data_IF_663964273575
#
_entry.id   IF_663964273575
#
_cell.length_a   1.000
_cell.length_b   1.000
_cell.length_c   1.000
_cell.angle_alpha   90.00
_cell.angle_beta   90.00
_cell.angle_gamma   90.00
#
_symmetry.space_group_name_H-M   'P 1'
#
loop_
_entity.id
_entity.type
_entity.pdbx_description
1 polymer ?
#
# COMPACT_ATOMS: atom_id res chain seq x y z
N UNK A 1 -8.88 -34.20 21.99
CA UNK A 1 -7.91 -34.67 22.52
C UNK A 1 -6.90 -33.58 22.01
N UNK A 2 -6.30 -32.94 22.49
CA UNK A 2 -5.40 -31.31 22.51
C UNK A 2 -4.71 -31.68 20.99
N UNK A 3 -4.82 -30.49 20.69
CA UNK A 3 -3.46 -30.40 19.42
C UNK A 3 -2.03 -29.56 20.37
N UNK A 4 -1.16 -29.63 20.20
CA UNK A 4 -0.01 -29.06 20.62
C UNK A 4 0.28 -28.11 20.18
N UNK A 5 0.23 -26.81 20.64
CA UNK A 5 1.07 -25.68 20.44
C UNK A 5 1.43 -24.55 19.32
N UNK A 6 1.48 -24.19 18.66
CA UNK A 6 1.43 -23.39 17.47
C UNK A 6 2.23 -22.28 18.80
N UNK A 7 3.96 -22.16 19.11
CA UNK A 7 4.35 -21.58 20.04
C UNK A 7 4.58 -20.52 19.01
N UNK A 8 4.02 -19.48 18.87
CA UNK A 8 4.21 -17.18 19.00
C UNK A 8 5.59 -17.19 18.77
N UNK A 9 6.35 -17.34 17.18
CA UNK A 9 7.58 -17.08 17.37
C UNK A 9 7.88 -15.72 17.68
N UNK A 10 8.01 -15.56 18.73
CA UNK A 10 8.56 -13.65 19.30
C UNK A 10 9.77 -14.15 18.14
N UNK A 11 9.58 -12.74 17.29
CA UNK A 11 11.08 -12.26 16.08
C UNK A 11 11.51 -11.47 17.29
N UNK A 12 12.84 -12.23 17.14
CA UNK A 12 14.23 -11.44 17.79
C UNK A 12 14.31 -10.07 17.54
N UNK A 13 13.43 -9.30 16.46
CA UNK A 13 13.28 -8.31 16.24
C UNK A 13 12.44 -7.21 17.11
N UNK A 14 11.74 -8.19 17.95
CA UNK A 14 10.64 -7.63 18.74
C UNK A 14 11.72 -6.78 20.05
N UNK A 15 12.05 -7.44 20.64
CA UNK A 15 13.71 -7.40 21.42
C UNK A 15 14.34 -6.58 21.38
N UNK A 16 15.04 -6.65 20.17
CA UNK A 16 15.92 -5.41 19.65
C UNK A 16 14.89 -3.90 20.04
N UNK A 17 13.95 -4.30 19.28
CA UNK A 17 13.47 -2.59 19.23
C UNK A 17 12.65 -2.26 20.47
N UNK A 18 12.05 -3.09 21.85
CA UNK A 18 11.96 -2.34 22.98
C UNK A 18 13.29 -2.24 23.43
N UNK A 19 14.59 -2.93 23.61
CA UNK A 19 15.54 -2.75 23.87
C UNK A 19 16.77 -1.27 22.72
N UNK A 20 15.96 -1.02 21.52
CA UNK A 20 16.36 0.23 21.11
C UNK A 20 15.74 1.75 21.39
N UNK A 21 14.67 0.87 21.92
CA UNK A 21 13.50 2.50 22.41
C UNK A 21 13.71 2.36 24.28
N UNK A 22 14.04 1.40 24.66
CA UNK A 22 15.07 2.01 26.35
C UNK A 22 16.32 2.78 26.14
N UNK A 23 17.31 2.11 25.29
CA UNK A 23 18.40 2.96 24.56
C UNK A 23 18.27 3.68 24.46
N UNK A 24 17.44 4.80 23.69
CA UNK A 24 16.54 5.89 22.98
C UNK A 24 15.99 6.21 24.28
N UNK A 25 15.71 6.08 25.43
CA UNK A 25 14.64 6.70 26.57
C UNK A 25 15.90 6.72 27.57
N UNK A 26 17.22 6.20 27.74
CA UNK A 26 17.66 6.43 28.87
C UNK A 26 18.94 8.02 28.73
N UNK A 27 19.09 8.20 27.24
CA UNK A 27 19.93 9.00 27.23
C UNK A 27 19.45 10.64 27.58
N UNK A 28 20.26 11.25 28.57
CA UNK A 28 19.54 12.49 29.11
C UNK A 28 18.80 13.70 28.19
N UNK A 29 18.01 14.53 29.06
CA UNK A 29 17.41 15.12 28.69
C UNK A 29 18.07 16.86 28.43
N UNK A 30 19.41 16.59 27.39
CA UNK A 30 19.82 17.76 27.40
C UNK A 30 19.76 18.59 25.89
N UNK A 31 18.97 20.04 26.37
CA UNK A 31 18.85 20.95 25.40
C UNK A 31 19.89 21.21 24.29
N UNK A 32 20.44 20.39 23.90
CA UNK A 32 21.78 20.45 22.90
C UNK A 32 20.87 19.83 21.66
N UNK A 33 21.48 20.59 20.38
CA UNK A 33 20.86 20.20 18.64
C UNK A 33 20.92 18.94 18.42
N UNK A 34 22.11 18.11 19.32
CA UNK A 34 22.20 16.65 19.36
C UNK A 34 21.09 15.92 19.33
N UNK A 35 20.54 16.15 20.69
CA UNK A 35 19.41 15.54 21.13
C UNK A 35 18.01 15.36 20.08
N UNK A 36 17.91 16.57 19.14
CA UNK A 36 16.99 16.55 18.04
C UNK A 36 17.20 16.13 16.89
N UNK A 37 18.73 16.05 16.49
CA UNK A 37 18.89 15.31 15.47
C UNK A 37 19.02 13.62 16.00
N UNK A 38 18.86 13.58 17.18
CA UNK A 38 18.75 11.85 17.62
C UNK A 38 17.15 11.26 17.28
N UNK A 39 16.73 12.52 17.98
CA UNK A 39 14.92 11.79 17.92
C UNK A 39 14.47 11.78 16.49
N UNK A 40 14.74 12.99 15.65
CA UNK A 40 14.68 12.92 14.05
C UNK A 40 15.11 11.93 13.41
N UNK A 41 16.31 11.64 13.16
CA UNK A 41 16.58 10.07 13.14
C UNK A 41 16.04 9.05 13.30
N UNK A 42 15.76 8.62 14.91
CA UNK A 42 14.83 7.26 15.06
C UNK A 42 13.53 7.57 14.56
N UNK A 43 12.87 8.91 14.25
CA UNK A 43 11.59 8.54 13.91
C UNK A 43 11.63 8.28 12.31
N UNK A 44 12.73 8.90 11.51
CA UNK A 44 13.55 8.57 10.51
C UNK A 44 13.09 7.16 9.95
N UNK A 45 14.16 6.64 10.60
CA UNK A 45 14.51 5.10 10.69
C UNK A 45 12.98 4.60 10.76
N UNK A 46 12.47 4.86 11.91
CA UNK A 46 11.44 4.03 11.93
C UNK A 46 10.22 3.48 11.18
N UNK A 47 9.97 4.92 9.50
CA UNK A 47 9.65 5.17 8.99
C UNK A 47 10.14 5.00 7.59
N UNK A 48 11.55 4.91 7.68
CA UNK A 48 11.96 4.58 6.50
C UNK A 48 11.84 2.67 6.48
N UNK A 49 12.05 1.91 8.00
CA UNK A 49 11.87 0.56 7.50
C UNK A 49 9.96 -0.28 7.98
N UNK A 50 9.19 0.89 8.20
CA UNK A 50 7.69 0.48 7.90
C UNK A 50 7.64 0.11 6.22
N UNK A 51 8.37 0.84 5.51
CA UNK A 51 8.44 0.83 4.06
C UNK A 51 8.58 -0.97 3.81
N UNK A 52 9.93 -1.40 4.48
CA UNK A 52 10.12 -2.81 4.21
C UNK A 52 9.25 -3.85 4.47
N UNK A 53 8.51 -3.71 5.39
CA UNK A 53 7.37 -4.58 6.62
C UNK A 53 6.38 -5.08 5.28
N UNK A 54 6.41 -4.37 4.55
CA UNK A 54 5.17 -4.67 3.28
C UNK A 54 5.54 -5.61 2.21
N UNK A 55 6.07 -6.48 2.32
CA UNK A 55 6.95 -7.07 1.49
C UNK A 55 6.38 -8.58 1.41
N UNK A 56 6.20 -9.13 2.05
CA UNK A 56 5.56 -10.35 2.23
C UNK A 56 4.21 -10.59 2.12
N UNK A 57 2.94 -9.45 1.66
CA UNK A 57 1.91 -10.01 1.92
C UNK A 57 0.69 -9.63 0.42
N UNK A 58 1.74 -9.79 -0.11
CA UNK A 58 1.10 -9.24 -1.91
C UNK A 58 -0.07 -10.23 -2.48
N UNK A 59 -0.75 -10.74 -2.04
CA UNK A 59 -1.34 -12.02 -2.57
C UNK A 59 -2.78 -12.43 -1.70
N UNK A 60 -3.53 -11.53 -1.66
CA UNK A 60 -5.14 -11.33 -1.39
C UNK A 60 -5.91 -10.29 -0.77
N UNK A 61 -6.00 -8.97 -1.97
CA UNK A 61 -7.27 -8.11 -1.96
C UNK A 61 -6.47 -6.54 -1.41
N UNK A 62 -5.62 -6.11 -2.54
CA UNK A 62 -4.73 -4.60 -2.42
C UNK A 62 -5.60 -3.73 -2.11
N UNK A 63 -6.64 -3.13 -2.09
CA UNK A 63 -7.28 -2.06 -2.24
C UNK A 63 -7.88 -1.70 -0.54
N UNK A 64 -8.04 -2.72 0.27
CA UNK A 64 -8.51 -2.03 1.76
C UNK A 64 -6.94 -1.85 2.47
N UNK A 65 -5.89 -2.85 2.31
CA UNK A 65 -4.27 -2.75 2.65
C UNK A 65 -3.42 -1.47 2.47
N UNK A 66 -3.99 -0.89 0.48
CA UNK A 66 -3.40 0.56 0.74
C UNK A 66 -4.18 1.85 1.46
N UNK A 67 -5.17 1.28 1.62
CA UNK A 67 -5.91 2.47 2.44
C UNK A 67 -5.85 2.48 3.81
N UNK A 68 -5.99 1.45 4.44
CA UNK A 68 -5.21 0.78 5.52
C UNK A 68 -3.73 1.60 6.17
N UNK A 69 -2.80 1.72 4.70
CA UNK A 69 -1.74 2.34 4.98
C UNK A 69 -1.41 3.55 5.05
N UNK A 70 -2.42 3.83 3.93
CA UNK A 70 -2.01 5.09 3.82
C UNK A 70 -3.05 5.98 5.21
N UNK A 71 -3.86 5.97 5.96
CA UNK A 71 -4.65 5.88 7.15
C UNK A 71 -3.75 6.21 8.06
N UNK A 72 -2.51 5.01 8.40
CA UNK A 72 -1.64 4.94 8.99
C UNK A 72 -0.61 5.93 9.08
N UNK A 73 -0.68 5.96 7.62
CA UNK A 73 0.50 6.98 7.41
C UNK A 73 0.60 8.70 7.84
N UNK A 74 -0.81 9.02 6.94
CA UNK A 74 -1.33 9.90 7.27
C UNK A 74 -1.56 10.54 9.38
N UNK A 75 -2.00 9.41 10.14
CA UNK A 75 -1.81 9.78 11.19
C UNK A 75 -0.49 9.58 12.28
N UNK A 76 0.68 9.10 11.60
CA UNK A 76 1.52 8.67 11.90
C UNK A 76 2.23 10.33 11.70
N UNK A 77 1.94 10.91 10.36
CA UNK A 77 2.73 12.00 10.32
C UNK A 77 1.56 13.06 11.44
N UNK A 78 -0.07 12.76 11.46
CA UNK A 78 -0.38 13.97 12.36
C UNK A 78 -0.09 13.68 13.37
N UNK A 79 0.51 12.50 14.07
CA UNK A 79 1.49 12.72 15.62
C UNK A 79 2.76 13.04 15.23
N UNK A 80 3.52 12.72 14.06
CA UNK A 80 4.42 13.99 14.31
C UNK A 80 4.76 15.33 14.20
N UNK A 81 3.09 16.00 13.41
CA UNK A 81 3.17 17.60 13.85
C UNK A 81 2.47 18.00 15.09
N UNK A 82 1.81 17.25 15.76
CA UNK A 82 1.41 17.38 16.54
C UNK A 82 1.91 17.90 17.81
N UNK A 83 3.37 16.70 17.68
CA UNK A 83 4.71 16.56 18.56
C UNK A 83 5.72 18.07 18.04
N UNK A 84 5.74 18.25 16.67
CA UNK A 84 6.65 19.19 16.76
C UNK A 84 6.55 20.78 16.81
N UNK A 85 5.22 20.82 16.31
CA UNK A 85 4.75 22.41 15.82
C UNK A 85 3.92 22.38 17.37
N UNK A 86 4.53 23.23 17.85
CA UNK A 86 3.93 23.76 19.73
C UNK A 86 2.41 24.75 19.29
N UNK A 87 1.99 25.04 17.69
CA UNK A 87 0.76 25.95 17.21
C UNK A 87 -0.44 24.86 17.27
N UNK A 88 -0.40 23.55 17.10
CA UNK A 88 -0.97 22.80 17.07
C UNK A 88 -1.42 21.78 18.71
N UNK A 89 -2.77 22.39 19.34
CA UNK A 89 -2.63 22.19 20.56
C UNK A 89 -3.19 20.70 20.88
N UNK A 90 -3.83 20.30 19.82
CA UNK A 90 -4.47 19.18 20.04
C UNK A 90 -3.92 18.13 19.09
N UNK A 91 -4.19 16.98 18.96
CA UNK A 91 -3.74 16.15 18.02
C UNK A 91 -4.35 16.15 16.56
N UNK A 92 -6.19 16.48 16.55
CA UNK A 92 -7.07 16.48 15.60
C UNK A 92 -6.26 17.96 14.99
N UNK A 93 -5.66 18.67 15.41
CA UNK A 93 -4.77 19.95 14.80
C UNK A 93 -3.47 19.56 14.15
N UNK A 94 -2.81 18.53 14.94
CA UNK A 94 -1.92 17.76 14.18
C UNK A 94 -2.29 17.08 13.09
N UNK A 95 -3.28 16.07 13.01
CA UNK A 95 -3.67 15.27 12.01
C UNK A 95 -4.50 16.08 10.88
N UNK A 96 -5.07 17.45 10.91
CA UNK A 96 -5.37 18.36 9.77
C UNK A 96 -4.37 18.98 9.22
N UNK A 97 -3.15 19.51 9.95
CA UNK A 97 -1.80 19.43 9.27
C UNK A 97 -1.18 19.12 7.98
N UNK A 98 -1.00 17.31 9.04
CA UNK A 98 -0.80 16.36 7.97
C UNK A 98 -1.31 16.27 6.81
N UNK A 99 -2.84 16.48 6.92
CA UNK A 99 -4.12 15.78 5.94
C UNK A 99 -3.50 16.85 4.74
N UNK A 100 -3.92 18.16 5.08
CA UNK A 100 -3.48 19.40 4.32
C UNK A 100 -2.28 19.41 3.53
N UNK A 101 -1.65 18.82 3.92
CA UNK A 101 0.17 19.36 3.59
C UNK A 101 0.40 18.18 2.98
N UNK A 102 -0.53 16.87 3.29
CA UNK A 102 0.13 15.26 2.24
C UNK A 102 -1.07 15.35 0.94
N UNK A 103 -2.62 16.07 1.34
CA UNK A 103 -3.24 16.26 -0.26
C UNK A 103 -2.77 17.57 -0.55
N UNK A 104 -1.52 18.39 -0.68
CA UNK A 104 -1.15 19.54 -1.24
C UNK A 104 -1.92 20.78 -1.25
N UNK A 105 -3.14 20.74 -0.43
CA UNK A 105 -3.84 21.91 -0.21
C UNK A 105 -3.25 22.90 0.49
N UNK A 106 -3.10 23.26 1.60
CA UNK A 106 -2.27 24.06 2.44
C UNK A 106 -3.36 25.20 2.75
N UNK A 107 -4.14 25.07 3.60
CA UNK A 107 -4.92 26.18 3.17
C UNK A 107 -4.10 27.50 4.51
N UNK A 108 -3.56 27.06 5.17
CA UNK A 108 -2.63 28.41 5.40
C UNK A 108 -3.20 28.56 7.03
N UNK A 109 -4.41 27.78 7.22
CA UNK A 109 -4.96 28.40 8.64
C UNK A 109 -3.62 28.11 9.96
N UNK A 110 -3.46 26.49 9.31
CA UNK A 110 -1.99 26.03 10.71
C UNK A 110 -1.13 25.45 9.36
N UNK A 111 0.11 25.85 10.39
CA UNK A 111 1.27 26.08 9.52
C UNK A 111 2.54 25.85 10.51
N UNK A 112 3.54 24.78 10.24
CA UNK A 112 4.67 24.92 10.30
C UNK A 112 5.50 25.70 10.92
N UNK A 113 5.64 26.56 12.20
CA UNK A 113 6.53 27.79 12.45
C UNK A 113 7.77 27.11 12.47
N UNK A 114 8.28 25.97 13.67
CA UNK A 114 9.47 25.33 14.11
C UNK A 114 10.26 24.71 12.91
N UNK A 115 11.54 25.14 12.83
CA UNK A 115 12.63 24.40 11.70
C UNK A 115 12.08 23.04 11.38
N UNK A 116 11.96 22.71 12.89
CA UNK A 116 12.12 20.78 12.46
C UNK A 116 10.62 20.71 11.79
N UNK A 117 9.14 20.91 12.14
CA UNK A 117 8.18 20.99 11.44
C UNK A 117 8.30 21.20 10.10
N UNK A 118 9.00 22.38 9.23
CA UNK A 118 9.13 22.40 8.45
C UNK A 118 10.12 21.66 7.45
N UNK A 119 10.69 21.53 7.84
CA UNK A 119 11.83 19.75 7.38
C UNK A 119 10.67 18.70 7.13
N UNK A 120 10.06 18.83 8.36
CA UNK A 120 9.15 17.41 8.15
C UNK A 120 8.07 17.81 7.42
N UNK A 121 7.93 18.72 7.09
CA UNK A 121 6.21 19.35 5.87
C UNK A 121 6.96 18.59 4.93
N UNK A 122 8.05 19.27 4.35
CA UNK A 122 8.87 18.42 3.51
C UNK A 122 8.70 17.10 3.01
N UNK A 123 9.29 16.12 3.73
CA UNK A 123 9.05 14.89 3.85
C UNK A 123 7.51 13.97 4.06
N UNK A 124 6.57 14.84 4.41
CA UNK A 124 5.33 14.71 4.23
C UNK A 124 4.87 14.82 2.64
N UNK A 125 5.24 16.27 2.22
CA UNK A 125 4.71 16.13 1.27
C UNK A 125 5.17 15.35 -0.04
N UNK A 126 6.64 14.49 0.35
CA UNK A 126 7.14 13.36 -0.60
C UNK A 126 6.12 12.41 -0.25
N UNK A 127 6.24 12.18 0.90
CA UNK A 127 5.65 10.81 1.22
C UNK A 127 3.86 10.54 1.01
N UNK A 128 3.57 11.73 0.58
CA UNK A 128 1.91 12.17 0.56
C UNK A 128 1.90 11.60 -1.16
N UNK A 129 2.66 12.38 -1.78
CA UNK A 129 2.61 11.93 -3.13
C UNK A 129 3.58 10.64 -3.88
N UNK A 130 3.90 9.66 -3.20
CA UNK A 130 3.96 8.48 -3.13
C UNK A 130 2.80 7.54 -2.81
N UNK A 131 2.49 8.18 -1.94
CA UNK A 131 1.01 7.59 -1.64
C UNK A 131 0.03 7.49 -2.37
N UNK A 132 -0.24 9.05 -2.86
CA UNK A 132 -1.14 9.19 -4.10
C UNK A 132 -0.82 8.61 -5.59
N UNK A 133 0.47 8.36 -5.94
CA UNK A 133 0.98 7.74 -6.98
C UNK A 133 0.33 6.34 -7.26
N UNK A 134 0.90 5.37 -5.75
CA UNK A 134 0.66 4.34 -5.95
C UNK A 134 -1.02 3.79 -5.51
N UNK A 135 -2.19 4.62 -5.06
CA UNK A 135 -3.13 4.82 -5.14
C UNK A 135 -3.90 4.80 -6.39
N UNK A 136 -3.10 5.52 -7.24
CA UNK A 136 -3.37 5.59 -9.01
C UNK A 136 -3.02 4.54 -9.30
N UNK A 137 -1.85 4.01 -9.56
CA UNK A 137 -1.57 2.96 -10.02
C UNK A 137 -1.79 1.31 -9.78
N UNK A 138 -2.91 1.39 -8.46
CA UNK A 138 -3.53 0.50 -7.83
C UNK A 138 -4.64 0.23 -8.97
N UNK A 139 -5.51 1.34 -8.64
CA UNK A 139 -6.85 1.71 -9.48
C UNK A 139 -6.32 1.27 -11.10
N UNK A 140 -5.26 2.14 -11.85
CA UNK A 140 -4.98 1.78 -13.21
C UNK A 140 -5.18 -0.35 -13.03
N UNK A 141 -4.55 -0.57 -12.39
CA UNK A 141 -3.91 -2.25 -12.72
C UNK A 141 -5.19 -3.36 -12.37
N UNK A 142 -6.73 -2.50 -11.02
CA UNK A 142 -7.48 -2.98 -11.39
C UNK A 142 -8.36 -2.85 -12.63
N UNK A 143 -8.41 -1.76 -13.46
CA UNK A 143 -9.19 -1.53 -14.98
C UNK A 143 -8.30 -2.39 -15.79
N UNK A 144 -7.01 -2.58 -15.90
CA UNK A 144 -6.45 -3.32 -16.82
C UNK A 144 -6.37 -4.74 -16.57
N UNK A 145 -6.70 -5.54 -15.60
CA UNK A 145 -6.64 -6.61 -14.66
C UNK A 145 -7.89 -6.46 -15.60
N UNK A 146 -9.19 -5.97 -15.65
CA UNK A 146 -10.55 -6.34 -15.51
C UNK A 146 -10.84 -6.58 -17.32
N UNK A 147 -9.88 -5.88 -17.95
CA UNK A 147 -10.14 -5.74 -19.58
C UNK A 147 -9.19 -7.45 -19.60
N UNK A 148 -8.58 -6.90 -19.44
CA UNK A 148 -7.37 -8.65 -20.00
C UNK A 148 -8.43 -9.78 -19.74
N UNK A 149 -8.97 -9.59 -18.29
CA UNK A 149 -10.17 -10.73 -18.31
C UNK A 149 -11.01 -11.12 -18.87
N UNK A 150 -11.45 -9.60 -19.30
CA UNK A 150 -12.97 -9.60 -20.38
C UNK A 150 -12.22 -10.24 -21.92
N UNK A 151 -11.25 -9.53 -22.55
CA UNK A 151 -9.67 -9.91 -23.29
C UNK A 151 -10.17 -11.19 -23.65
N UNK A 152 -9.42 -11.99 -22.71
CA UNK A 152 -9.31 -13.44 -22.67
C UNK A 152 -10.75 -14.39 -23.00
N UNK A 153 -11.58 -13.79 -22.20
CA UNK A 153 -13.24 -14.47 -22.24
C UNK A 153 -13.63 -14.46 -23.51
N UNK A 154 -13.85 -13.32 -23.88
CA UNK A 154 -14.35 -13.43 -25.36
C UNK A 154 -13.31 -13.69 -26.42
N UNK A 155 -11.85 -13.70 -26.59
CA UNK A 155 -11.11 -14.64 -27.01
C UNK A 155 -11.30 -16.22 -27.11
N UNK A 156 -11.57 -16.89 -26.21
CA UNK A 156 -11.81 -17.84 -25.64
C UNK A 156 -13.42 -18.26 -26.27
N UNK A 157 -13.99 -17.76 -26.23
CA UNK A 157 -15.70 -17.78 -26.78
C UNK A 157 -15.39 -17.86 -28.05
N UNK A 158 -15.02 -17.16 -28.75
CA UNK A 158 -14.70 -16.73 -30.28
C UNK A 158 -14.02 -18.25 -30.48
N UNK A 159 -12.79 -19.01 -29.85
CA UNK A 159 -12.07 -19.91 -30.00
C UNK A 159 -13.28 -21.23 -30.01
N UNK A 160 -14.22 -21.17 -28.91
CA UNK A 160 -15.20 -22.31 -29.48
C UNK A 160 -16.18 -22.04 -30.19
N UNK A 161 -16.51 -20.94 -30.70
CA UNK A 161 -17.58 -20.68 -32.00
C UNK A 161 -16.94 -21.38 -33.00
N UNK A 162 -15.60 -21.54 -33.39
CA UNK A 162 -15.11 -21.58 -34.68
C UNK A 162 -14.87 -22.89 -34.77
N UNK A 163 -14.53 -23.87 -33.45
CA UNK A 163 -14.48 -25.18 -33.32
C UNK A 163 -15.44 -25.62 -33.88
N UNK A 164 -17.04 -25.46 -33.14
CA UNK A 164 -18.30 -26.10 -33.11
C UNK A 164 -18.46 -25.93 -34.64
N UNK A 165 -18.78 -24.47 -35.70
CA UNK A 165 -18.85 -24.77 -36.54
C UNK A 165 -17.44 -25.23 -37.77
N UNK A 166 -16.12 -25.49 -37.24
CA UNK A 166 -15.50 -26.36 -38.06
C UNK A 166 -16.04 -27.58 -38.11
N UNK A 167 -16.29 -27.85 -36.83
CA UNK A 167 -16.53 -30.02 -36.18
C UNK A 167 -17.97 -29.66 -37.48
N UNK A 168 -18.86 -29.39 -37.04
CA UNK A 168 -20.53 -29.48 -37.95
C UNK A 168 -20.08 -29.43 -39.94
N UNK A 169 -19.32 -28.57 -40.19
CA UNK A 169 -19.04 -28.65 -41.21
C UNK A 169 -18.19 -29.89 -42.08
N UNK A 170 -17.56 -30.41 -41.06
CA UNK A 170 -16.46 -31.49 -41.18
C UNK A 170 -17.74 -32.97 -41.20
N UNK A 171 -18.58 -32.56 -40.08
CA UNK A 171 -19.74 -33.99 -40.19
C UNK A 171 -20.70 -33.73 -41.16
N UNK A 172 -20.98 -32.50 -41.71
CA UNK A 172 -22.02 -32.33 -42.75
C UNK A 172 -21.35 -33.08 -44.23
N UNK A 173 -20.22 -33.14 -44.39
CA UNK A 173 -19.21 -33.33 -45.29
C UNK A 173 -18.99 -34.82 -45.38
N UNK A 174 -19.16 -35.71 -43.86
CA UNK A 174 -18.64 -37.21 -44.05
C UNK A 174 -19.96 -37.60 -44.10
N UNK A 175 -21.07 -36.92 -43.74
CA UNK A 175 -22.72 -37.48 -44.16
C UNK A 175 -23.04 -37.75 -45.75
N UNK A 176 -22.37 -36.44 -46.46
CA UNK A 176 -22.53 -36.65 -47.98
C UNK A 176 -21.96 -37.62 -48.61
N UNK A 177 -20.49 -37.90 -48.51
CA UNK A 177 -19.78 -38.85 -48.69
C UNK A 177 -20.58 -40.39 -48.21
N UNK A 178 -20.93 -40.37 -46.92
CA UNK A 178 -22.12 -41.27 -46.66
C UNK A 178 -22.87 -42.20 -47.52
N UNK A 179 -23.69 -41.17 -48.06
CA UNK A 179 -24.59 -41.15 -48.73
C UNK A 179 -24.46 -41.28 -50.20
N UNK A 180 -23.47 -41.02 -50.99
CA UNK A 180 -22.99 -41.39 -52.07
C UNK A 180 -22.16 -42.79 -52.59
N UNK A 181 -21.90 -42.95 -51.21
CA UNK A 181 -21.13 -44.55 -51.00
C UNK A 181 -22.16 -45.22 -51.15
N UNK A 182 -23.47 -45.56 -50.56
CA UNK A 182 -24.65 -45.92 -51.00
C UNK A 182 -25.41 -45.73 -51.92
N UNK A 183 -25.36 -45.21 -52.51
CA UNK A 183 -25.91 -44.87 -54.23
C UNK A 183 -25.09 -46.01 -55.20
N UNK A 184 -24.28 -46.29 -55.05
CA UNK A 184 -23.46 -47.15 -56.08
C UNK A 184 -23.38 -48.65 -55.66
#
# INVERSE_FOLDING_TARGET
MASPGSARRHTPLGLLLCGALLLSALLPAGEGAVALGVRSATALLIVLRWGESLKPWFWRGSLPYLLALAVGVLGLCGLGFWWLEPRAQTFGDGLWLAFTTAATVGYGDIVPSTPAAKIFAVFVVLMGFAVLSLVTAAIAAMWVQTEERRIEREILQDIHRQIHGLHNEITAMRREQSSERQSV
#
